data_IF_101124088107
#
_entry.id   IF_101124088107
#
_cell.length_a   1.000
_cell.length_b   1.000
_cell.length_c   1.000
_cell.angle_alpha   90.00
_cell.angle_beta   90.00
_cell.angle_gamma   90.00
#
_symmetry.space_group_name_H-M   'P 1'
#
loop_
_entity.id
_entity.type
_entity.pdbx_description
1 polymer ?
#
# COMPACT_ATOMS: atom_id res chain seq x y z
N UNK A 1 -6.40 12.78 -2.91
CA UNK A 1 -7.45 13.69 -1.95
C UNK A 1 -8.67 12.79 -1.28
N UNK A 2 -7.74 12.72 0.22
CA UNK A 2 -8.48 12.17 0.40
C UNK A 2 -10.23 12.25 1.27
N UNK A 3 -10.71 10.93 0.45
CA UNK A 3 -12.74 10.85 1.20
C UNK A 3 -13.13 11.58 2.76
N UNK A 4 -12.54 10.63 3.42
CA UNK A 4 -12.40 10.78 4.70
C UNK A 4 -12.32 12.33 4.95
N UNK A 5 -11.46 13.17 4.92
CA UNK A 5 -11.43 14.49 5.13
C UNK A 5 -11.98 15.52 4.34
N UNK A 6 -12.96 14.69 3.46
CA UNK A 6 -13.78 15.77 2.27
C UNK A 6 -15.05 15.59 3.23
N UNK A 7 -15.67 14.49 3.49
CA UNK A 7 -17.21 14.49 4.11
C UNK A 7 -17.72 14.50 5.53
N UNK A 8 -16.47 14.45 6.26
CA UNK A 8 -16.50 14.60 7.21
C UNK A 8 -15.52 15.38 8.61
N UNK A 9 -15.54 15.98 9.40
CA UNK A 9 -15.19 16.22 10.41
C UNK A 9 -13.67 15.78 10.89
N UNK A 10 -12.54 16.57 11.18
CA UNK A 10 -11.36 15.46 11.10
C UNK A 10 -11.25 15.10 12.80
N UNK A 11 -12.39 15.62 13.65
CA UNK A 11 -12.23 14.73 14.35
C UNK A 11 -13.45 13.53 15.20
N UNK A 12 -13.91 13.21 13.84
CA UNK A 12 -14.48 11.99 13.78
C UNK A 12 -13.99 10.54 14.07
N UNK A 13 -14.67 9.75 15.00
CA UNK A 13 -13.70 8.30 15.17
C UNK A 13 -14.32 7.74 14.40
N UNK A 14 -13.65 6.93 13.45
CA UNK A 14 -13.75 5.84 12.31
C UNK A 14 -13.41 4.22 13.12
N UNK A 15 -14.29 3.22 12.37
CA UNK A 15 -14.17 1.26 13.16
C UNK A 15 -12.61 1.45 12.60
N UNK A 16 -12.21 0.47 12.57
CA UNK A 16 -11.23 -0.47 12.29
C UNK A 16 -11.44 -0.70 10.41
N UNK A 17 -12.58 -1.08 10.16
CA UNK A 17 -13.40 -1.96 9.50
C UNK A 17 -13.62 -0.53 8.22
N UNK A 18 -14.00 0.74 8.84
CA UNK A 18 -14.12 1.52 7.86
C UNK A 18 -12.69 2.55 7.70
N UNK A 19 -11.85 3.01 7.92
CA UNK A 19 -10.72 3.22 8.28
C UNK A 19 -9.50 2.39 7.34
N UNK A 20 -10.16 1.33 7.27
CA UNK A 20 -9.49 0.09 6.14
C UNK A 20 -10.09 0.39 4.88
N UNK A 21 -11.75 0.82 4.78
CA UNK A 21 -12.60 1.07 3.32
C UNK A 21 -11.55 1.91 2.50
N UNK A 22 -12.10 3.47 3.63
CA UNK A 22 -11.71 4.51 3.45
C UNK A 22 -9.98 4.17 2.63
N UNK A 23 -8.88 3.84 3.31
CA UNK A 23 -7.60 3.59 3.01
C UNK A 23 -7.68 3.34 1.39
N UNK A 24 -8.74 2.00 1.23
CA UNK A 24 -8.60 1.32 -0.47
C UNK A 24 -9.36 2.07 -1.29
N UNK A 25 -10.85 2.73 -0.82
CA UNK A 25 -11.26 3.84 -1.71
C UNK A 25 -10.56 4.89 -2.16
N UNK A 26 -9.52 5.89 -0.99
CA UNK A 26 -8.92 6.59 -1.41
C UNK A 26 -7.62 5.94 -2.49
N UNK A 27 -7.05 5.26 -2.06
CA UNK A 27 -5.93 4.97 -3.18
C UNK A 27 -6.82 4.29 -4.75
N UNK A 28 -7.45 3.55 -4.76
CA UNK A 28 -8.38 2.94 -5.82
C UNK A 28 -8.87 4.26 -6.74
N UNK A 29 -9.30 5.63 -6.03
CA UNK A 29 -10.04 6.82 -6.47
C UNK A 29 -8.83 7.47 -6.99
N UNK A 30 -7.74 7.52 -6.23
CA UNK A 30 -6.25 8.32 -6.60
C UNK A 30 -6.02 7.97 -7.73
N UNK A 31 -5.51 6.81 -7.82
CA UNK A 31 -4.84 6.10 -8.95
C UNK A 31 -5.36 6.27 -10.46
N UNK A 32 -7.19 6.19 -9.94
CA UNK A 32 -7.81 6.06 -11.32
C UNK A 32 -7.74 7.76 -11.50
N UNK A 33 -7.63 8.88 -10.86
CA UNK A 33 -8.04 9.81 -11.07
C UNK A 33 -6.64 10.26 -12.40
N UNK A 34 -5.43 10.44 -11.60
CA UNK A 34 -4.36 10.38 -12.26
C UNK A 34 -4.30 9.71 -13.33
N UNK A 35 -4.65 8.90 -13.49
CA UNK A 35 -4.49 8.38 -14.59
C UNK A 35 -5.89 8.83 -16.21
N UNK A 36 -6.87 9.19 -15.74
CA UNK A 36 -7.86 9.99 -16.36
C UNK A 36 -7.00 11.32 -16.85
N UNK A 37 -6.60 12.01 -15.95
CA UNK A 37 -5.49 13.43 -15.57
C UNK A 37 -4.46 12.99 -17.26
N UNK A 38 -3.62 11.77 -17.30
CA UNK A 38 -2.59 11.60 -17.97
C UNK A 38 -3.35 11.33 -19.12
N UNK A 39 -4.87 10.71 -19.45
CA UNK A 39 -5.21 10.71 -20.34
C UNK A 39 -5.74 11.80 -21.10
N UNK A 40 -6.26 12.72 -20.59
CA UNK A 40 -6.53 14.21 -20.88
C UNK A 40 -5.29 14.72 -21.45
N UNK A 41 -4.39 15.06 -20.75
CA UNK A 41 -2.73 15.58 -21.30
C UNK A 41 -2.31 14.78 -22.47
N UNK A 42 -3.07 13.96 -22.88
CA UNK A 42 -2.33 13.24 -24.29
C UNK A 42 -3.55 12.86 -24.88
N UNK A 43 -4.40 13.54 -25.05
CA UNK A 43 -5.51 13.76 -25.58
C UNK A 43 -6.50 12.06 -25.94
N UNK A 44 -6.68 11.30 -25.37
CA UNK A 44 -6.38 10.04 -25.53
C UNK A 44 -8.11 9.63 -24.89
N UNK A 45 -8.63 9.28 -25.90
CA UNK A 45 -10.20 9.00 -25.52
C UNK A 45 -10.25 7.63 -24.82
N UNK A 46 -11.59 7.22 -24.42
CA UNK A 46 -11.52 5.85 -23.63
C UNK A 46 -11.82 4.98 -24.24
N UNK A 47 -12.40 5.25 -25.99
CA UNK A 47 -12.04 4.56 -26.95
C UNK A 47 -11.02 4.04 -27.37
N UNK A 48 -10.22 5.48 -27.61
CA UNK A 48 -8.59 5.04 -28.04
C UNK A 48 -8.06 4.23 -27.22
N UNK A 49 -7.98 4.52 -25.97
CA UNK A 49 -7.25 2.91 -25.03
C UNK A 49 -8.16 2.17 -25.22
N UNK A 50 -9.73 1.67 -25.50
CA UNK A 50 -9.98 0.15 -25.57
C UNK A 50 -9.21 0.04 -27.18
N UNK A 51 -8.90 0.40 -27.85
CA UNK A 51 -8.72 -0.14 -29.27
C UNK A 51 -7.38 -0.54 -29.15
N UNK A 52 -6.19 0.11 -28.21
CA UNK A 52 -5.00 -0.28 -27.95
C UNK A 52 -4.71 -0.94 -26.84
N UNK A 53 -5.90 -1.28 -26.26
CA UNK A 53 -6.04 -2.66 -25.20
C UNK A 53 -6.49 -3.88 -25.77
N UNK A 54 -7.07 -3.54 -27.08
CA UNK A 54 -7.83 -4.98 -27.25
C UNK A 54 -8.89 -5.03 -27.17
N UNK A 55 -9.85 -4.45 -26.60
CA UNK A 55 -10.55 -4.53 -24.92
C UNK A 55 -12.17 -3.41 -25.55
N UNK A 56 -13.18 -4.13 -25.06
CA UNK A 56 -14.50 -2.59 -25.31
C UNK A 56 -14.76 -2.01 -24.68
N UNK A 57 -15.27 -1.02 -25.32
CA UNK A 57 -15.56 0.68 -24.94
C UNK A 57 -15.74 0.33 -23.35
N UNK A 58 -17.07 -0.80 -23.06
CA UNK A 58 -17.64 -0.99 -21.65
C UNK A 58 -16.66 -1.26 -20.78
N UNK A 59 -16.12 -2.18 -21.15
CA UNK A 59 -14.64 -2.96 -20.35
C UNK A 59 -13.84 -1.31 -19.43
N UNK A 60 -13.23 -0.43 -20.49
CA UNK A 60 -12.32 0.79 -20.02
C UNK A 60 -13.57 0.98 -19.42
N UNK A 61 -14.84 1.81 -19.59
CA UNK A 61 -15.59 2.89 -18.62
C UNK A 61 -15.47 2.12 -17.30
N UNK A 62 -16.09 0.73 -16.94
CA UNK A 62 -16.22 0.09 -16.01
C UNK A 62 -14.71 -0.13 -15.51
N UNK A 63 -13.41 0.01 -15.73
CA UNK A 63 -12.41 0.25 -15.43
C UNK A 63 -11.64 1.10 -14.89
N UNK A 64 -12.31 2.47 -15.32
CA UNK A 64 -11.79 3.98 -15.00
C UNK A 64 -13.07 4.49 -13.82
N UNK A 65 -14.15 3.55 -13.82
CA UNK A 65 -14.87 4.55 -13.25
C UNK A 65 -14.58 4.76 -11.70
N UNK A 66 -13.24 4.17 -11.06
CA UNK A 66 -13.02 4.23 -10.02
C UNK A 66 -13.77 3.11 -8.79
N UNK A 67 -15.20 2.70 -9.39
CA UNK A 67 -15.92 1.95 -8.32
C UNK A 67 -15.59 0.59 -8.37
N UNK A 68 -14.78 -0.15 -9.08
CA UNK A 68 -14.19 -1.18 -9.23
C UNK A 68 -12.08 -0.98 -8.80
N UNK A 69 -12.14 -1.97 -8.03
CA UNK A 69 -10.54 -2.24 -7.56
C UNK A 69 -9.95 -3.39 -8.98
N UNK A 70 -9.14 -2.16 -9.88
CA UNK A 70 -8.20 -2.62 -10.87
C UNK A 70 -7.07 -3.31 -10.20
N UNK A 71 -6.59 -4.43 -11.00
CA UNK A 71 -5.18 -5.38 -10.37
C UNK A 71 -3.74 -4.35 -11.13
N UNK A 72 -3.18 -4.50 -10.17
CA UNK A 72 -2.06 -3.69 -10.36
C UNK A 72 -1.39 -3.99 -12.36
N UNK A 73 -1.39 -5.66 -12.66
CA UNK A 73 -1.43 -5.68 -13.94
C UNK A 73 -2.25 -5.22 -14.94
N UNK A 74 -3.45 -5.29 -14.90
CA UNK A 74 -4.45 -4.17 -15.66
C UNK A 74 -3.57 -2.76 -15.41
N UNK A 75 -3.09 -1.96 -14.38
CA UNK A 75 -3.08 -0.86 -14.20
C UNK A 75 -1.62 -0.89 -15.42
N UNK A 76 -0.75 -1.89 -15.18
CA UNK A 76 0.52 -2.08 -15.93
C UNK A 76 0.43 -1.64 -17.50
N UNK A 77 -0.75 -2.57 -17.75
CA UNK A 77 -1.52 -2.74 -19.54
C UNK A 77 -1.44 -1.45 -19.79
N UNK A 78 -2.55 -0.94 -19.35
CA UNK A 78 -2.54 0.51 -19.73
C UNK A 78 -1.29 1.40 -19.49
N UNK A 79 -0.57 1.28 -18.36
CA UNK A 79 0.59 2.26 -18.94
C UNK A 79 1.32 2.06 -19.90
N UNK A 80 1.72 1.01 -20.30
CA UNK A 80 2.30 0.55 -20.85
C UNK A 80 1.70 0.62 -22.18
N UNK A 81 0.27 0.72 -22.93
CA UNK A 81 -0.60 0.84 -23.57
C UNK A 81 -0.61 3.09 -24.18
N UNK A 82 0.09 3.61 -22.86
CA UNK A 82 -0.27 5.38 -23.10
C UNK A 82 1.57 5.53 -22.94
N UNK A 83 2.38 4.56 -23.11
CA UNK A 83 3.87 5.07 -23.40
C UNK A 83 4.52 5.39 -22.11
N UNK A 84 4.05 4.87 -20.75
CA UNK A 84 4.68 5.07 -19.36
C UNK A 84 4.98 4.23 -18.76
N UNK A 85 5.74 3.95 -18.01
CA UNK A 85 6.35 2.77 -17.00
C UNK A 85 5.73 3.48 -15.58
N UNK A 86 4.78 3.03 -14.78
CA UNK A 86 4.21 3.07 -13.76
C UNK A 86 5.34 2.97 -12.32
N UNK A 87 5.44 3.91 -11.35
CA UNK A 87 6.34 3.72 -9.98
C UNK A 87 5.37 3.60 -8.98
N UNK A 88 5.42 2.83 -7.92
CA UNK A 88 5.05 2.88 -6.70
C UNK A 88 5.69 3.38 -5.39
N UNK A 89 5.51 4.39 -4.72
CA UNK A 89 6.01 4.84 -3.85
C UNK A 89 5.41 4.52 -2.87
N UNK A 90 6.32 3.78 -1.49
CA UNK A 90 5.27 3.10 -0.42
C UNK A 90 5.79 4.15 0.81
N UNK A 91 5.23 5.22 1.31
CA UNK A 91 5.84 6.23 2.68
C UNK A 91 5.65 5.44 4.00
N UNK A 92 6.90 5.45 4.32
CA UNK A 92 6.65 4.73 5.62
C UNK A 92 6.30 6.08 7.23
N UNK A 93 5.55 5.59 7.21
CA UNK A 93 4.75 6.26 8.36
C UNK A 93 5.92 6.72 9.43
N UNK A 94 6.73 7.60 9.48
CA UNK A 94 8.19 7.71 10.62
C UNK A 94 7.41 7.34 12.02
N UNK A 95 8.25 6.02 12.55
CA UNK A 95 7.63 5.64 13.31
C UNK A 95 8.12 6.96 14.97
N UNK A 96 7.30 7.65 15.33
CA UNK A 96 7.80 9.08 16.53
C UNK A 96 8.31 7.84 17.42
N UNK A 97 9.33 8.10 17.59
CA UNK A 97 10.23 7.49 18.52
C UNK A 97 9.32 7.78 19.73
N UNK A 98 8.59 6.58 20.74
CA UNK A 98 8.81 6.70 21.83
C UNK A 98 10.05 6.40 22.85
N UNK A 99 10.44 7.69 22.71
CA UNK A 99 11.31 7.39 23.64
C UNK A 99 10.91 8.66 24.98
N UNK A 100 9.51 7.49 25.96
CA UNK A 100 9.09 8.21 26.80
C UNK A 100 10.23 7.36 27.51
N UNK A 101 11.29 7.68 28.04
CA UNK A 101 11.87 7.36 29.81
C UNK A 101 11.34 7.33 30.98
N UNK A 102 10.24 6.28 30.67
CA UNK A 102 9.27 5.36 31.73
C UNK A 102 11.00 5.13 32.60
N UNK A 103 11.03 6.25 33.79
CA UNK A 103 11.62 6.22 35.20
C UNK A 103 11.25 5.02 35.70
N UNK A 104 11.67 3.69 35.13
CA UNK A 104 11.57 2.45 36.28
C UNK A 104 11.77 2.56 37.40
N UNK A 105 11.70 3.23 38.19
CA UNK A 105 12.03 3.62 39.93
C UNK A 105 12.40 2.52 40.12
N UNK A 106 13.72 2.70 40.88
CA UNK A 106 15.20 1.59 40.62
C UNK A 106 14.43 -0.07 41.16
N UNK A 107 14.37 -0.83 39.83
CA UNK A 107 13.62 -2.38 40.58
C UNK A 107 14.66 -2.07 42.21
N UNK A 108 13.22 -2.54 43.65
CA UNK A 108 14.03 -3.45 44.79
C UNK A 108 14.65 -4.67 44.09
N UNK A 109 16.38 -4.72 44.52
CA UNK A 109 16.98 -5.98 43.74
C UNK A 109 16.55 -6.81 45.18
N UNK A 110 15.34 -7.06 45.20
CA UNK A 110 15.29 -8.31 46.01
C UNK A 110 16.25 -9.75 45.39
N UNK A 111 17.22 -9.86 46.15
CA UNK A 111 18.18 -11.16 46.05
C UNK A 111 17.97 -12.09 46.10
N UNK A 112 16.91 -12.81 45.02
CA UNK A 112 16.55 -14.24 45.09
C UNK A 112 17.70 -14.51 43.89
N UNK A 113 18.50 -15.29 44.43
CA UNK A 113 19.26 -15.71 43.06
C UNK A 113 18.43 -17.01 42.00
N UNK A 114 18.23 -16.75 40.51
CA UNK A 114 17.97 -17.63 39.79
C UNK A 114 18.72 -18.92 39.81
N UNK A 115 18.49 -19.98 40.00
CA UNK A 115 19.24 -21.20 39.10
C UNK A 115 19.27 -21.14 38.12
N UNK A 116 20.23 -21.12 37.24
CA UNK A 116 20.29 -21.19 35.63
C UNK A 116 19.67 -22.55 34.71
N UNK A 117 18.79 -22.29 34.06
CA UNK A 117 18.49 -23.41 33.69
C UNK A 117 18.95 -22.83 31.58
N UNK A 118 20.33 -23.51 31.26
CA UNK A 118 20.22 -23.01 29.25
C UNK A 118 18.83 -23.58 28.62
N UNK A 119 18.69 -22.18 28.36
CA UNK A 119 18.03 -22.35 26.42
C UNK A 119 18.86 -22.23 25.47
N UNK A 120 18.57 -23.59 24.96
CA UNK A 120 19.43 -23.50 24.33
C UNK A 120 18.34 -23.48 22.82
N UNK A 121 18.15 -22.63 21.84
CA UNK A 121 17.97 -22.10 20.37
C UNK A 121 17.97 -21.09 20.30
N UNK A 122 19.00 -20.11 19.39
CA UNK A 122 19.28 -19.54 18.40
C UNK A 122 18.82 -20.11 16.92
N UNK A 123 17.92 -20.10 16.12
CA UNK A 123 17.64 -20.47 14.67
C UNK A 123 18.15 -19.26 13.60
N UNK A 124 19.28 -19.18 13.13
CA UNK A 124 20.12 -18.29 12.28
C UNK A 124 19.33 -19.01 10.99
N UNK A 125 18.61 -18.54 10.41
CA UNK A 125 18.26 -18.94 8.75
C UNK A 125 19.51 -18.50 7.69
N UNK A 126 20.25 -19.64 7.44
CA UNK A 126 21.00 -19.68 6.50
C UNK A 126 20.48 -19.29 5.10
N UNK A 127 21.66 -18.30 4.35
CA UNK A 127 21.05 -17.82 2.70
C UNK A 127 21.00 -18.95 2.08
N UNK A 128 20.15 -19.50 1.10
CA UNK A 128 20.24 -20.44 0.49
C UNK A 128 20.54 -20.17 -1.20
N UNK A 129 22.02 -20.03 -1.27
CA UNK A 129 22.33 -19.60 -2.22
C UNK A 129 22.44 -21.11 -3.36
N UNK A 130 21.52 -21.48 -4.31
CA UNK A 130 21.77 -22.04 -5.43
C UNK A 130 22.23 -22.14 -6.32
N UNK A 131 23.77 -22.10 -6.46
CA UNK A 131 24.69 -21.76 -7.70
C UNK A 131 24.15 -22.99 -8.52
N UNK A 132 24.16 -22.45 -9.53
CA UNK A 132 24.18 -23.48 -11.05
C UNK A 132 25.27 -24.41 -10.89
N UNK A 133 25.46 -25.43 -11.01
CA UNK A 133 26.36 -26.46 -11.99
C UNK A 133 26.03 -27.03 -13.35
N UNK A 134 27.08 -27.14 -14.05
CA UNK A 134 27.23 -27.29 -15.45
C UNK A 134 26.57 -28.59 -16.08
#
# INVERSE_FOLDING_TARGET
MNAKDMFHPKDTCFSDAEERAYAREDLVFNVTEDLLVKMEELNISKVDLAKRLGKSKSYVTQMLSGSRNMTLSTLSDICFALGFKPEVKIPVKPVEPTTTWVSIGRPKIVKSAPKAQPVKNISLVYNSEWTKVA
#
